data_IF_406641253715
#
_entry.id   IF_406641253715
#
_cell.length_a   1.000
_cell.length_b   1.000
_cell.length_c   1.000
_cell.angle_alpha   90.00
_cell.angle_beta   90.00
_cell.angle_gamma   90.00
#
_symmetry.space_group_name_H-M   'P 1'
#
loop_
_entity.id
_entity.type
_entity.pdbx_description
1 polymer ?
#
# COMPACT_ATOMS: atom_id res chain seq x y z
N UNK A 1 -8.95 28.52 -9.51
CA UNK A 1 -8.35 27.32 -8.63
C UNK A 1 -8.64 27.68 -7.30
N UNK A 2 -9.59 26.52 -6.38
CA UNK A 2 -9.90 26.82 -4.87
C UNK A 2 -8.95 27.51 -3.97
N UNK A 3 -8.62 28.19 -3.02
CA UNK A 3 -7.48 28.75 -2.59
C UNK A 3 -7.06 27.08 -1.53
N UNK A 4 -7.83 26.55 -1.15
CA UNK A 4 -8.17 25.06 -0.49
C UNK A 4 -7.37 24.08 -1.30
N UNK A 5 -7.01 24.09 -2.90
CA UNK A 5 -6.39 23.25 -3.60
C UNK A 5 -4.90 23.99 -3.60
N UNK A 6 -4.76 25.21 -2.97
CA UNK A 6 -3.43 25.58 -3.65
C UNK A 6 -2.77 25.52 -2.65
N UNK A 7 -3.02 25.97 -1.17
CA UNK A 7 -2.44 25.53 0.28
C UNK A 7 -1.97 24.02 0.51
N UNK A 8 -2.61 23.03 -0.07
CA UNK A 8 -2.56 21.88 -0.28
C UNK A 8 -1.23 21.30 -0.95
N UNK A 9 -1.49 22.15 -2.44
CA UNK A 9 -0.26 21.83 -3.60
C UNK A 9 1.02 22.59 -2.77
N UNK A 10 1.19 24.01 -2.38
CA UNK A 10 2.20 23.99 -1.23
C UNK A 10 2.57 23.31 -0.48
N UNK A 11 2.10 22.74 0.57
CA UNK A 11 2.55 21.93 1.33
C UNK A 11 2.85 20.40 0.73
N UNK A 12 2.26 19.87 0.02
CA UNK A 12 2.75 18.70 -0.52
C UNK A 12 4.26 18.81 -1.38
N UNK A 13 4.49 19.79 -2.30
CA UNK A 13 5.49 19.86 -2.67
C UNK A 13 6.57 20.68 -1.63
N UNK A 14 6.70 21.03 -0.34
CA UNK A 14 7.25 20.73 0.65
C UNK A 14 7.92 19.49 0.64
N UNK A 15 7.42 18.64 1.18
CA UNK A 15 7.20 17.28 1.17
C UNK A 15 7.98 16.78 0.28
N UNK A 16 7.83 16.32 -0.59
CA UNK A 16 8.55 16.22 -2.03
C UNK A 16 9.89 16.53 -2.42
N UNK A 17 10.07 17.70 -1.62
CA UNK A 17 11.48 18.45 -2.57
C UNK A 17 12.19 17.82 -1.14
N UNK A 18 11.72 17.55 0.12
CA UNK A 18 12.45 16.52 1.40
C UNK A 18 12.47 14.82 0.43
N UNK A 19 12.71 14.72 -0.41
CA UNK A 19 12.75 13.17 -1.27
C UNK A 19 14.21 12.64 -0.37
N UNK A 20 13.38 11.92 1.01
CA UNK A 20 14.85 11.15 1.01
C UNK A 20 14.76 9.79 1.03
N UNK A 21 16.25 9.47 0.89
CA UNK A 21 17.20 8.34 0.13
C UNK A 21 16.57 7.25 0.46
N UNK A 22 15.76 7.06 1.73
CA UNK A 22 15.61 5.88 2.06
C UNK A 22 13.66 5.67 1.18
N UNK A 23 13.05 6.67 1.35
CA UNK A 23 12.08 6.92 0.37
C UNK A 23 11.78 5.93 -1.05
N UNK A 24 12.92 6.78 -1.61
CA UNK A 24 13.37 6.46 -3.13
C UNK A 24 13.74 4.64 -3.24
N UNK A 25 14.77 4.27 -1.92
CA UNK A 25 14.79 2.69 -1.65
C UNK A 25 13.80 1.92 -1.59
N UNK A 26 12.64 2.47 -0.85
CA UNK A 26 11.55 1.87 -0.54
C UNK A 26 10.89 1.59 -2.49
N UNK A 27 10.82 2.81 -2.71
CA UNK A 27 10.08 3.01 -4.22
C UNK A 27 10.43 1.68 -5.14
N UNK A 28 12.03 1.65 -4.90
CA UNK A 28 12.66 0.57 -6.00
C UNK A 28 12.66 -0.74 -5.59
N UNK A 29 12.17 -1.23 -4.23
CA UNK A 29 12.07 -2.32 -3.72
C UNK A 29 10.42 -2.83 -4.09
N UNK A 30 9.81 -1.84 -4.06
CA UNK A 30 8.10 -2.09 -4.23
C UNK A 30 8.45 -2.38 -5.78
N UNK A 31 8.64 -1.79 -6.27
CA UNK A 31 9.09 -1.54 -8.10
C UNK A 31 9.56 -2.82 -8.59
N UNK A 32 10.65 -3.49 -7.52
CA UNK A 32 11.13 -4.97 -8.21
C UNK A 32 10.00 -6.25 -7.38
N UNK A 33 9.38 -5.58 -6.47
CA UNK A 33 7.94 -6.91 -6.17
C UNK A 33 6.99 -6.69 -7.31
N UNK A 34 6.88 -5.98 -7.66
CA UNK A 34 5.30 -5.85 -8.51
C UNK A 34 6.19 -6.04 -9.62
N UNK A 35 7.30 -6.23 -10.24
CA UNK A 35 7.99 -6.64 -11.62
C UNK A 35 7.98 -7.68 -11.72
N UNK A 36 8.45 -8.38 -10.09
CA UNK A 36 8.55 -10.64 -10.43
C UNK A 36 7.30 -10.60 -10.48
N UNK A 37 5.77 -10.21 -9.57
CA UNK A 37 4.74 -10.84 -9.47
C UNK A 37 4.27 -10.16 -11.07
N UNK A 38 4.51 -9.35 -12.03
CA UNK A 38 4.21 -9.37 -12.74
C UNK A 38 4.99 -10.68 -14.17
N UNK A 39 6.21 -11.30 -13.55
CA UNK A 39 6.68 -11.92 -13.94
C UNK A 39 5.98 -13.42 -13.89
N UNK A 40 5.36 -13.70 -12.84
CA UNK A 40 4.45 -14.64 -12.14
C UNK A 40 3.65 -14.77 -12.74
N UNK A 41 2.83 -13.45 -12.89
CA UNK A 41 1.44 -13.67 -14.08
C UNK A 41 1.74 -13.98 -15.35
N UNK A 42 3.23 -13.56 -15.86
CA UNK A 42 3.20 -13.91 -17.34
C UNK A 42 3.35 -15.63 -17.33
N UNK A 43 3.87 -16.37 -16.73
CA UNK A 43 4.16 -17.67 -16.23
C UNK A 43 3.27 -18.13 -15.75
N UNK A 44 2.32 -17.28 -15.62
CA UNK A 44 0.77 -18.72 -14.72
C UNK A 44 -0.50 -18.36 -15.92
N UNK A 45 0.03 -18.12 -17.40
CA UNK A 45 -1.07 -17.52 -18.32
C UNK A 45 -2.24 -18.27 -18.27
N UNK A 46 -1.49 -20.21 -18.51
CA UNK A 46 -2.33 -21.20 -18.25
C UNK A 46 -3.16 -20.98 -17.55
N UNK A 47 -3.22 -20.47 -16.32
CA UNK A 47 -4.21 -20.76 -15.07
C UNK A 47 -4.88 -19.14 -15.10
N UNK A 48 -6.06 -18.60 -16.07
CA UNK A 48 -6.58 -17.00 -15.57
C UNK A 48 -6.50 -16.67 -14.77
N UNK A 49 -6.89 -17.80 -13.28
CA UNK A 49 -7.34 -16.93 -12.14
C UNK A 49 -6.07 -16.89 -11.20
N UNK A 50 -5.05 -17.58 -11.69
CA UNK A 50 -3.55 -17.22 -11.16
C UNK A 50 -2.96 -16.03 -11.67
N UNK A 51 -2.87 -15.98 -13.13
CA UNK A 51 -2.75 -14.63 -14.17
C UNK A 51 -3.05 -13.49 -13.74
N UNK A 52 -4.70 -13.43 -13.23
CA UNK A 52 -5.33 -12.40 -12.44
C UNK A 52 -4.70 -11.99 -11.45
N UNK A 53 -4.50 -12.76 -10.07
CA UNK A 53 -3.87 -12.77 -9.16
C UNK A 53 -2.35 -12.10 -9.14
N UNK A 54 -1.56 -12.85 -9.51
CA UNK A 54 -0.50 -11.80 -9.69
C UNK A 54 -0.51 -10.49 -10.81
N UNK A 55 -1.33 -10.66 -11.46
CA UNK A 55 -1.84 -9.00 -12.27
C UNK A 55 -1.77 -8.36 -11.16
N UNK A 56 -3.35 -8.61 -10.23
CA UNK A 56 -3.87 -7.67 -9.74
C UNK A 56 -2.36 -7.18 -7.78
N UNK A 57 -1.70 -8.23 -7.73
CA UNK A 57 -0.42 -8.36 -6.88
C UNK A 57 0.19 -7.26 -7.69
N UNK A 58 1.05 -7.50 -8.59
CA UNK A 58 1.95 -6.09 -9.26
C UNK A 58 1.05 -5.02 -9.77
N UNK A 59 0.09 -4.85 -9.69
CA UNK A 59 -0.64 -3.47 -9.48
C UNK A 59 -0.60 -2.77 -8.19
N UNK A 60 -1.20 -3.48 -7.32
CA UNK A 60 -0.90 -3.00 -6.41
C UNK A 60 0.38 -2.63 -5.28
N UNK A 61 1.39 -3.46 -5.89
CA UNK A 61 2.50 -2.71 -5.17
C UNK A 61 3.26 -1.64 -6.14
N UNK A 62 3.04 -1.77 -7.14
CA UNK A 62 3.68 -0.86 -8.37
C UNK A 62 2.94 0.57 -7.64
N UNK A 63 1.71 0.29 -7.11
CA UNK A 63 1.09 1.39 -6.96
C UNK A 63 1.28 1.96 -5.50
N UNK A 64 1.56 1.12 -4.51
CA UNK A 64 1.87 1.47 -3.31
C UNK A 64 3.70 2.14 -3.46
N UNK A 65 4.22 2.03 -4.54
CA UNK A 65 5.42 1.76 -4.28
C UNK A 65 5.62 3.88 -4.89
N UNK A 66 4.87 3.80 -6.21
CA UNK A 66 4.32 4.83 -6.85
C UNK A 66 4.05 5.84 -5.98
N UNK A 67 2.96 5.61 -5.41
CA UNK A 67 2.21 6.79 -4.10
C UNK A 67 3.60 7.14 -3.03
N UNK A 68 4.02 5.92 -2.59
CA UNK A 68 5.35 6.18 -1.94
C UNK A 68 6.21 7.58 -2.16
N UNK A 69 6.61 7.06 -3.53
CA UNK A 69 7.37 8.64 -4.35
C UNK A 69 6.41 9.63 -4.31
N UNK A 70 5.45 9.83 -4.76
CA UNK A 70 4.88 11.03 -5.45
C UNK A 70 3.75 11.60 -3.67
N UNK A 71 3.70 10.66 -2.49
CA UNK A 71 2.95 11.41 -1.50
C UNK A 71 1.65 11.24 -1.85
N UNK A 72 1.07 11.03 -3.30
CA UNK A 72 -0.55 11.51 -3.40
C UNK A 72 -1.62 11.26 -2.63
N UNK A 73 -1.31 10.06 -1.60
CA UNK A 73 -2.14 10.29 -0.40
C UNK A 73 -2.05 10.94 0.42
N UNK A 74 -0.56 11.55 0.68
CA UNK A 74 -0.66 13.00 1.75
C UNK A 74 -1.13 14.55 1.06
N UNK A 75 -0.94 14.47 0.06
CA UNK A 75 -1.73 15.65 -0.64
C UNK A 75 -3.51 15.37 -0.74
N UNK A 76 -3.58 14.04 -1.13
CA UNK A 76 -5.43 13.91 -1.12
C UNK A 76 -5.65 14.52 0.80
N UNK A 77 -5.06 13.66 1.31
CA UNK A 77 -5.61 14.05 2.74
C UNK A 77 -5.50 15.88 3.04
N UNK A 78 -4.28 16.13 2.61
CA UNK A 78 -4.52 17.27 3.31
C UNK A 78 -5.53 18.54 2.20
N UNK A 79 -5.81 17.96 1.40
CA UNK A 79 -6.74 18.58 0.40
C UNK A 79 -8.44 18.62 0.92
N UNK A 80 -8.56 17.39 1.24
CA UNK A 80 -9.77 16.64 1.99
C UNK A 80 -9.91 17.78 3.01
N UNK A 81 -8.74 18.19 4.06
CA UNK A 81 -8.45 18.32 5.16
C UNK A 81 -8.72 19.83 5.47
N UNK A 82 -8.59 20.60 4.17
CA UNK A 82 -8.85 21.97 4.14
C UNK A 82 -10.23 22.20 3.41
N UNK A 83 -10.84 21.49 2.41
CA UNK A 83 -12.55 21.35 2.26
C UNK A 83 -13.13 21.21 3.60
N UNK A 84 -12.57 20.17 4.53
CA UNK A 84 -13.45 20.16 5.96
C UNK A 84 -13.45 20.97 6.88
N UNK A 85 -12.53 21.75 7.21
CA UNK A 85 -12.66 22.99 7.61
C UNK A 85 -13.54 24.34 7.22
N UNK A 86 -13.17 23.91 5.40
CA UNK A 86 -14.23 25.16 4.88
C UNK A 86 -15.83 25.04 4.98
N UNK A 87 -16.02 23.85 4.86
CA UNK A 87 -17.78 23.50 5.01
C UNK A 87 -17.94 23.08 6.23
N UNK A 88 -17.32 23.34 7.88
CA UNK A 88 -17.64 23.13 9.31
C UNK A 88 -17.57 21.69 9.67
N UNK A 89 -17.78 20.75 8.78
CA UNK A 89 -17.77 19.21 9.11
C UNK A 89 -15.75 18.46 9.55
N UNK A 90 -15.00 19.62 10.03
CA UNK A 90 -14.09 19.24 10.28
C UNK A 90 -13.82 18.32 11.75
N UNK A 91 -14.71 18.04 12.47
CA UNK A 91 -15.29 17.76 13.99
C UNK A 91 -15.57 16.15 13.32
N UNK A 92 -15.48 15.80 12.51
CA UNK A 92 -16.45 14.26 11.54
C UNK A 92 -15.06 13.75 10.79
N UNK A 93 -14.20 14.35 11.03
CA UNK A 93 -12.85 13.74 10.36
C UNK A 93 -12.35 12.40 10.69
N UNK A 94 -12.49 12.34 11.98
CA UNK A 94 -12.17 10.88 12.60
C UNK A 94 -12.92 9.73 11.67
N UNK A 95 -14.60 10.26 12.07
CA UNK A 95 -15.54 9.25 11.13
C UNK A 95 -15.47 8.78 10.05
N UNK A 96 -15.06 9.81 9.04
CA UNK A 96 -15.03 9.68 7.75
C UNK A 96 -13.47 8.45 7.30
N UNK A 97 -12.19 9.43 7.86
CA UNK A 97 -11.12 8.28 8.39
C UNK A 97 -11.28 6.42 8.53
N UNK A 98 -12.23 6.47 9.20
CA UNK A 98 -12.50 4.94 9.95
C UNK A 98 -13.31 4.42 8.56
N UNK A 99 -13.89 5.33 8.19
CA UNK A 99 -15.36 4.43 7.29
C UNK A 99 -14.21 4.24 5.81
N UNK A 100 -13.56 5.02 5.52
CA UNK A 100 -12.33 4.81 4.12
C UNK A 100 -11.79 3.75 4.71
N UNK A 101 -10.97 3.64 5.78
CA UNK A 101 -9.85 2.68 6.20
C UNK A 101 -10.94 1.59 6.35
N UNK A 102 -12.13 1.23 6.53
CA UNK A 102 -12.56 -0.29 7.22
C UNK A 102 -13.39 -0.15 5.83
N UNK A 103 -13.70 0.12 4.71
CA UNK A 103 -14.16 0.18 3.37
C UNK A 103 -12.85 -0.23 2.20
N UNK A 104 -11.87 0.21 2.51
CA UNK A 104 -10.81 -0.07 1.59
C UNK A 104 -10.23 -1.45 1.69
N UNK A 105 -10.35 -1.70 3.29
CA UNK A 105 -10.05 -2.80 3.84
C UNK A 105 -10.48 -4.53 4.14
N UNK A 106 -12.17 -4.08 3.73
CA UNK A 106 -12.77 -4.85 3.19
C UNK A 106 -12.37 -5.59 1.81
N UNK A 107 -12.64 -4.25 1.20
CA UNK A 107 -12.03 -4.32 -0.54
C UNK A 107 -11.06 -5.49 -0.63
N UNK A 108 -9.74 -5.05 0.26
CA UNK A 108 -8.74 -5.81 -0.45
C UNK A 108 -8.86 -7.18 0.34
N UNK A 109 -9.62 -7.46 1.45
CA UNK A 109 -9.94 -8.92 1.71
C UNK A 109 -10.98 -9.52 0.97
N UNK A 110 -12.07 -8.89 0.30
CA UNK A 110 -12.84 -9.42 -0.58
C UNK A 110 -11.89 -9.84 -1.86
N UNK A 111 -11.34 -8.96 -2.43
CA UNK A 111 -10.36 -9.70 -3.86
C UNK A 111 -9.46 -10.45 -3.30
N UNK A 112 -8.85 -10.54 -1.91
CA UNK A 112 -7.88 -11.17 -1.87
C UNK A 112 -8.77 -12.71 -1.43
N UNK A 113 -9.47 -12.80 -0.71
CA UNK A 113 -10.98 -14.10 -0.66
C UNK A 113 -11.35 -14.55 -2.06
N UNK A 114 -11.76 -13.47 -2.93
CA UNK A 114 -12.68 -14.23 -4.38
C UNK A 114 -11.67 -14.41 -5.31
N UNK A 115 -10.08 -14.39 -4.72
CA UNK A 115 -9.03 -14.62 -5.77
C UNK A 115 -8.40 -15.93 -5.04
N UNK A 116 -7.94 -16.15 -3.76
CA UNK A 116 -7.68 -17.11 -3.13
C UNK A 116 -8.61 -18.10 -3.12
N UNK A 117 -10.69 -17.95 -2.85
CA UNK A 117 -10.74 -19.49 -3.30
C UNK A 117 -11.02 -19.54 -4.73
N UNK A 118 -10.78 -18.78 -5.61
CA UNK A 118 -11.31 -19.26 -7.36
C UNK A 118 -9.87 -20.21 -7.71
N UNK A 119 -8.82 -20.22 -7.02
CA UNK A 119 -7.51 -21.10 -7.23
C UNK A 119 -7.29 -22.47 -6.21
N UNK A 120 -8.37 -23.63 -7.05
CA UNK A 120 -7.65 -24.97 -6.37
C UNK A 120 -6.63 -25.40 -6.45
N UNK A 121 -5.60 -24.64 -7.61
CA UNK A 121 -4.30 -25.62 -8.10
C UNK A 121 -3.45 -24.51 -7.78
N UNK A 122 -2.46 -24.49 -6.52
CA UNK A 122 -1.48 -24.13 -6.70
C UNK A 122 -1.48 -22.85 -5.20
N UNK A 123 -2.44 -23.14 -4.48
CA UNK A 123 -3.11 -21.96 -3.27
C UNK A 123 -1.66 -22.02 -2.04
N UNK A 124 -1.24 -23.25 -2.09
CA UNK A 124 0.20 -23.13 -1.16
C UNK A 124 1.21 -22.12 -1.92
N UNK A 125 1.33 -21.87 -3.24
CA UNK A 125 2.17 -20.69 -3.57
C UNK A 125 1.43 -19.47 -3.88
N UNK A 126 0.42 -19.26 -3.28
CA UNK A 126 -0.40 -17.92 -3.57
C UNK A 126 -0.33 -17.42 -1.78
N UNK A 127 -0.50 -18.24 -1.10
CA UNK A 127 -0.59 -17.85 0.23
C UNK A 127 0.66 -16.75 0.95
N UNK A 128 1.77 -17.06 0.70
CA UNK A 128 2.62 -16.21 0.83
C UNK A 128 2.66 -14.50 0.37
N UNK A 129 2.30 -14.40 -0.99
CA UNK A 129 2.11 -13.43 -1.55
C UNK A 129 0.41 -12.48 -1.00
N UNK A 130 -0.30 -13.30 -1.06
CA UNK A 130 -1.71 -12.87 -0.24
C UNK A 130 -1.33 -12.33 0.75
N UNK A 131 -0.84 -13.04 2.02
CA UNK A 131 0.17 -12.03 3.36
C UNK A 131 0.67 -11.03 3.24
N UNK A 132 2.00 -11.10 2.55
CA UNK A 132 2.61 -9.68 2.49
C UNK A 132 1.85 -8.45 1.57
N UNK A 133 1.21 -9.23 0.48
CA UNK A 133 0.10 -7.84 0.00
C UNK A 133 -0.60 -7.46 0.88
N UNK A 134 -1.13 -8.37 1.75
CA UNK A 134 -2.00 -7.48 2.70
C UNK A 134 -1.35 -6.91 3.96
N UNK A 135 -0.49 -7.20 4.34
CA UNK A 135 0.14 -6.65 5.37
C UNK A 135 0.70 -5.09 4.73
N UNK A 136 1.51 -5.29 3.46
CA UNK A 136 1.73 -3.88 2.70
C UNK A 136 0.75 -3.06 2.99
N UNK A 137 -0.51 -3.78 1.96
CA UNK A 137 -1.30 -2.51 1.82
C UNK A 137 -2.02 -2.28 3.03
N UNK A 138 -2.03 -3.21 3.71
CA UNK A 138 -2.91 -2.69 5.77
C UNK A 138 -1.82 -1.72 6.60
N UNK A 139 -0.59 -1.93 6.03
CA UNK A 139 0.65 -0.42 6.40
C UNK A 139 0.68 0.90 5.55
N UNK A 140 0.29 0.78 4.62
CA UNK A 140 -0.46 1.44 3.31
C UNK A 140 -1.34 2.62 4.00
N UNK A 141 -2.74 1.78 4.36
CA UNK A 141 -3.38 1.99 4.54
C UNK A 141 -3.51 2.76 6.23
N UNK A 142 -3.32 2.17 6.90
CA UNK A 142 -2.66 2.81 8.67
C UNK A 142 -1.70 4.21 8.32
N UNK A 143 -0.89 4.11 7.48
CA UNK A 143 -0.24 5.48 6.62
C UNK A 143 -1.01 6.58 6.26
N UNK A 144 -1.68 5.89 5.60
CA UNK A 144 -2.69 7.00 4.95
C UNK A 144 -4.35 7.81 6.39
N UNK A 145 -4.05 6.55 7.21
CA UNK A 145 -4.95 7.35 8.38
C UNK A 145 -4.12 7.70 9.50
N UNK A 146 -3.81 9.09 9.42
CA UNK A 146 -3.27 9.70 10.81
C UNK A 146 -4.08 9.56 12.12
N UNK A 147 -3.89 8.26 12.59
CA UNK A 147 -4.89 8.26 13.55
C UNK A 147 -3.83 8.55 14.58
N UNK A 148 -3.79 9.41 15.80
CA UNK A 148 -2.81 10.18 16.44
C UNK A 148 -2.86 8.63 17.61
N UNK A 149 -3.70 7.56 17.62
CA UNK A 149 -2.95 6.95 18.65
C UNK A 149 -2.40 5.72 18.24
N UNK A 150 -2.17 5.05 16.65
CA UNK A 150 -1.85 4.65 15.95
C UNK A 150 -0.40 4.85 15.54
N UNK A 151 -0.45 5.96 15.16
CA UNK A 151 0.56 6.87 14.87
C UNK A 151 1.88 6.38 15.99
N UNK A 152 1.53 6.26 17.59
CA UNK A 152 2.23 6.19 18.25
C UNK A 152 2.78 4.69 18.79
N UNK A 153 2.47 3.88 17.99
CA UNK A 153 3.19 2.61 17.94
C UNK A 153 3.36 2.19 16.67
N UNK A 154 2.57 2.68 15.70
CA UNK A 154 3.63 2.89 14.14
C UNK A 154 5.16 3.35 13.98
N UNK A 155 4.69 4.57 14.58
CA UNK A 155 6.06 5.93 14.93
C UNK A 155 7.39 5.07 16.22
N UNK A 156 6.77 4.27 17.01
CA UNK A 156 7.67 3.78 17.69
C UNK A 156 9.01 2.89 17.23
N UNK A 157 10.32 3.75 17.45
CA UNK A 157 11.70 3.53 17.19
C UNK A 157 11.91 2.63 17.80
N UNK A 158 12.02 1.30 16.98
CA UNK A 158 12.88 -0.19 17.42
C UNK A 158 14.00 0.31 16.31
N UNK A 159 15.30 -0.04 17.41
CA UNK A 159 16.65 0.30 16.69
C UNK A 159 17.06 1.43 16.38
N UNK A 160 16.20 2.76 16.16
CA UNK A 160 16.59 3.56 15.20
C UNK A 160 15.67 4.27 14.49
N UNK A 161 14.99 3.37 14.18
CA UNK A 161 13.60 2.77 12.71
C UNK A 161 12.68 2.74 13.32
N UNK A 162 11.74 3.68 12.43
CA UNK A 162 10.08 3.17 12.74
C UNK A 162 9.78 1.83 12.94
N UNK A 163 8.89 1.41 13.65
CA UNK A 163 8.24 0.03 13.45
C UNK A 163 7.58 -0.21 12.43
N UNK A 164 6.88 0.44 11.82
CA UNK A 164 6.53 1.13 10.29
C UNK A 164 7.53 0.70 9.03
N UNK A 165 8.75 1.40 9.22
CA UNK A 165 9.23 0.70 8.34
C UNK A 165 10.36 -0.47 7.94
N UNK A 166 10.18 -0.93 9.79
CA UNK A 166 10.52 -2.59 9.73
C UNK A 166 10.33 -3.63 9.13
N UNK A 167 8.59 -3.45 9.54
CA UNK A 167 7.60 -4.36 8.76
C UNK A 167 7.39 -4.22 7.38
N UNK A 168 7.53 -3.04 7.04
CA UNK A 168 7.19 -2.46 5.57
C UNK A 168 7.97 -3.51 4.30
N UNK A 169 9.42 -2.90 5.16
CA UNK A 169 10.88 -4.29 4.66
C UNK A 169 10.39 -5.49 4.40
N UNK A 170 10.18 -5.86 5.77
CA UNK A 170 9.45 -7.31 5.78
C UNK A 170 8.74 -7.91 4.66
N UNK A 171 7.52 -7.16 4.72
CA UNK A 171 6.54 -7.20 4.17
C UNK A 171 6.74 -7.55 2.20
N UNK A 172 7.85 -6.36 2.14
CA UNK A 172 8.35 -6.43 0.61
C UNK A 172 9.19 -7.53 0.36
N UNK A 173 10.09 -8.09 1.46
CA UNK A 173 11.31 -8.88 1.27
C UNK A 173 9.83 -10.41 1.85
N UNK A 174 9.39 -10.75 2.32
CA UNK A 174 7.77 -12.12 2.41
C UNK A 174 7.69 -11.95 0.36
N UNK A 175 7.21 -10.83 -0.12
CA UNK A 175 6.62 -10.70 -1.34
C UNK A 175 7.72 -11.39 -2.49
N UNK A 176 8.75 -10.55 -2.18
CA UNK A 176 9.93 -11.00 -3.07
C UNK A 176 10.33 -12.29 -2.89
N UNK A 177 10.40 -13.16 -1.78
CA UNK A 177 10.74 -14.51 -1.72
C UNK A 177 9.27 -15.54 -1.88
N UNK A 178 8.20 -15.20 -2.01
CA UNK A 178 7.23 -15.51 -1.96
C UNK A 178 7.01 -15.62 -3.73
N UNK A 179 7.32 -14.70 -4.68
CA UNK A 179 7.05 -14.61 -6.08
C UNK A 179 8.37 -15.21 -6.69
N UNK A 180 9.85 -15.38 -5.91
CA UNK A 180 11.00 -16.28 -6.29
C UNK A 180 10.57 -17.72 -6.17
N UNK A 181 10.10 -18.15 -5.09
CA UNK A 181 9.63 -19.16 -4.75
C UNK A 181 8.79 -19.81 -5.49
N UNK A 182 7.53 -19.16 -6.17
CA UNK A 182 6.79 -19.55 -7.37
C UNK A 182 7.18 -19.99 -8.34
N UNK A 183 8.04 -18.64 -8.60
CA UNK A 183 8.83 -19.08 -10.03
C UNK A 183 9.70 -20.28 -10.21
N UNK A 184 10.27 -20.76 -8.99
CA UNK A 184 11.02 -22.09 -8.79
C UNK A 184 10.28 -23.22 -8.50
N UNK A 185 9.16 -23.31 -8.60
CA UNK A 185 8.49 -24.64 -7.98
C UNK A 185 6.85 -24.77 -8.73
N UNK A 186 6.79 -23.56 -9.78
CA UNK A 186 5.89 -24.00 -10.65
C UNK A 186 6.22 -23.70 -12.00
#
# INVERSE_FOLDING_TARGET
>A
MDNSAITAFEKWQETIQLLDWPQFLLALLYGGSGLLAYICSRSSTDHRALHRFWLANALVLLFIGADTMIGFSSFAIEWLREIAREQGWYGTRRSLQYEVLIGLGLLLLLLGGRLSGAVDTGKQFIQPAIAATGLLAGLFLLRSVSFHDTDFILQMRVAGYSAQRVLEILGIGFSLAGSTWFLRNY
#
